data_IF_436220405593
#
_entry.id   IF_436220405593
#
_cell.length_a   1.000
_cell.length_b   1.000
_cell.length_c   1.000
_cell.angle_alpha   90.00
_cell.angle_beta   90.00
_cell.angle_gamma   90.00
#
_symmetry.space_group_name_H-M   'P 1'
#
loop_
_entity.id
_entity.type
_entity.pdbx_description
1 polymer ?
#
# COMPACT_ATOMS: atom_id res chain seq x y z
N UNK A 1 33.01 -0.11 25.09
CA UNK A 1 32.24 -1.15 24.42
C UNK A 1 32.94 -2.04 23.98
N UNK A 2 32.89 -3.65 23.94
CA UNK A 2 33.57 -4.43 23.15
C UNK A 2 32.46 -5.26 22.52
N UNK A 3 32.56 -4.83 20.76
CA UNK A 3 31.58 -5.77 19.92
C UNK A 3 32.42 -7.00 19.64
N UNK A 4 31.37 -7.83 19.67
CA UNK A 4 31.61 -9.65 19.13
C UNK A 4 30.99 -9.32 17.58
N UNK A 5 31.98 -9.46 16.94
CA UNK A 5 31.30 -9.91 15.58
C UNK A 5 32.04 -8.66 14.25
N UNK A 6 31.23 -8.56 13.04
CA UNK A 6 31.48 -7.66 12.23
C UNK A 6 30.31 -7.35 12.10
N UNK A 7 30.56 -5.33 12.35
CA UNK A 7 29.64 -4.82 13.10
C UNK A 7 28.94 -4.56 11.59
N UNK A 8 28.85 -4.64 10.59
CA UNK A 8 28.10 -4.65 9.19
C UNK A 8 28.87 -5.56 8.31
N UNK A 9 28.13 -6.25 7.80
CA UNK A 9 28.33 -8.02 7.28
C UNK A 9 27.57 -7.51 5.77
N UNK A 10 28.12 -8.09 4.53
CA UNK A 10 27.58 -8.50 3.05
C UNK A 10 26.72 -9.14 2.48
N UNK A 11 26.49 -10.15 3.54
CA UNK A 11 25.96 -11.66 3.38
C UNK A 11 24.27 -10.72 3.33
N UNK A 12 23.64 -10.93 2.18
CA UNK A 12 22.18 -10.38 2.24
C UNK A 12 21.25 -11.34 2.78
N UNK A 13 19.96 -11.02 3.27
CA UNK A 13 18.71 -12.11 3.25
C UNK A 13 18.10 -12.53 1.67
N UNK A 14 17.79 -13.75 1.82
CA UNK A 14 17.10 -14.10 0.52
C UNK A 14 15.88 -14.80 1.23
N UNK A 15 14.79 -14.15 0.14
CA UNK A 15 14.06 -14.69 -0.16
C UNK A 15 13.36 -15.17 -1.10
N UNK A 16 12.53 -16.36 -1.81
CA UNK A 16 12.14 -16.98 -2.75
C UNK A 16 10.39 -16.68 -2.46
N UNK A 17 10.05 -16.14 -3.18
CA UNK A 17 8.28 -15.53 -3.14
C UNK A 17 7.41 -16.05 -4.62
N UNK A 18 6.67 -16.79 -4.68
CA UNK A 18 6.17 -17.85 -5.55
C UNK A 18 5.40 -16.58 -6.12
N UNK A 19 5.60 -16.17 -7.29
CA UNK A 19 4.39 -15.33 -8.00
C UNK A 19 3.14 -15.73 -8.45
N UNK A 20 2.07 -15.11 -7.23
CA UNK A 20 0.57 -15.62 -7.37
C UNK A 20 0.18 -15.10 -8.92
N UNK A 21 -0.91 -15.90 -9.51
CA UNK A 21 -1.65 -15.91 -10.51
C UNK A 21 -2.17 -14.03 -10.90
N UNK A 22 -2.77 -13.76 -10.11
CA UNK A 22 -2.90 -12.37 -9.64
C UNK A 22 -2.16 -11.35 -9.26
N UNK A 23 -0.95 -11.66 -9.32
CA UNK A 23 0.37 -10.63 -9.21
C UNK A 23 0.21 -9.86 -10.83
N UNK A 24 0.18 -8.62 -10.21
CA UNK A 24 0.30 -7.60 -11.25
C UNK A 24 1.79 -6.61 -11.56
N UNK A 25 2.42 -6.58 -10.86
CA UNK A 25 3.64 -5.95 -10.54
C UNK A 25 4.43 -5.85 -9.52
N UNK A 26 5.90 -5.93 -9.99
CA UNK A 26 7.26 -5.61 -8.36
C UNK A 26 7.15 -4.24 -8.66
N UNK A 27 7.57 -3.93 -7.09
CA UNK A 27 7.28 -2.37 -7.20
C UNK A 27 9.04 -2.27 -6.60
N UNK A 28 10.26 -1.73 -6.63
CA UNK A 28 11.49 -1.90 -6.22
C UNK A 28 11.89 -0.51 -5.88
N UNK A 29 12.41 -0.02 -4.84
CA UNK A 29 12.81 1.48 -4.54
C UNK A 29 13.90 1.89 -3.30
N UNK A 30 14.76 3.03 -3.46
CA UNK A 30 15.36 3.24 -2.19
C UNK A 30 14.13 3.71 -1.20
N UNK A 31 15.11 3.70 0.23
CA UNK A 31 14.55 4.57 1.27
C UNK A 31 14.48 5.92 1.02
N UNK A 32 14.60 7.03 0.18
CA UNK A 32 14.34 7.71 -0.61
C UNK A 32 13.05 8.19 -0.95
N UNK A 33 12.44 6.92 -1.37
CA UNK A 33 10.49 6.56 -1.49
C UNK A 33 9.82 6.47 0.09
N UNK A 34 10.22 5.33 0.18
CA UNK A 34 9.72 4.40 1.30
C UNK A 34 9.80 5.42 2.99
N UNK A 35 10.92 6.31 2.76
CA UNK A 35 10.96 7.19 4.28
C UNK A 35 9.66 8.24 4.06
N UNK A 36 8.84 8.55 2.99
CA UNK A 36 7.96 9.56 2.63
C UNK A 36 6.62 9.03 2.35
N UNK A 37 6.83 7.95 1.61
CA UNK A 37 5.40 7.05 0.73
C UNK A 37 5.03 6.20 1.07
N UNK A 38 4.03 5.24 1.68
CA UNK A 38 3.45 4.24 2.43
C UNK A 38 3.69 2.58 1.11
N UNK A 39 4.16 1.92 1.50
CA UNK A 39 3.97 1.23 0.82
C UNK A 39 2.67 0.84 -0.63
N UNK A 40 1.65 0.63 0.06
CA UNK A 40 -0.09 0.53 -0.05
C UNK A 40 -0.21 1.78 -0.75
N UNK A 41 0.37 2.83 -0.58
CA UNK A 41 -0.47 4.30 -1.40
C UNK A 41 0.65 4.46 -2.59
N UNK A 42 2.22 3.85 -2.53
CA UNK A 42 2.88 3.84 -3.86
C UNK A 42 2.19 2.56 -4.47
N UNK A 43 1.80 1.22 -4.39
CA UNK A 43 1.18 0.54 -5.29
C UNK A 43 -0.20 0.82 -5.39
N UNK A 44 -1.29 1.64 -4.83
CA UNK A 44 -2.24 2.19 -5.25
C UNK A 44 -2.06 3.38 -6.72
N UNK A 45 -1.06 3.89 -6.39
CA UNK A 45 -0.58 4.99 -6.94
C UNK A 45 -0.42 4.61 -8.84
N UNK A 46 0.94 3.68 -8.47
CA UNK A 46 0.86 2.78 -9.65
C UNK A 46 0.16 2.37 -10.30
N UNK A 47 -0.65 1.55 -9.68
CA UNK A 47 -2.34 0.90 -10.29
C UNK A 47 -2.91 1.65 -11.55
N UNK A 48 -2.87 3.14 -10.30
CA UNK A 48 -4.16 4.20 -11.31
C UNK A 48 -3.30 4.65 -12.42
N UNK A 49 -1.83 4.78 -12.07
CA UNK A 49 -1.29 5.64 -13.21
C UNK A 49 -1.37 4.45 -14.45
N UNK A 50 -0.88 3.44 -13.77
CA UNK A 50 -0.98 1.81 -15.21
C UNK A 50 -2.40 1.97 -15.81
N UNK A 51 -3.55 2.02 -15.26
CA UNK A 51 -4.50 2.20 -15.47
C UNK A 51 -5.14 3.27 -16.44
N UNK A 52 -4.87 4.36 -16.36
CA UNK A 52 -5.01 5.69 -17.28
C UNK A 52 -3.99 5.75 -18.43
N UNK A 53 -2.32 4.93 -18.34
CA UNK A 53 -2.06 4.91 -19.66
C UNK A 53 -1.35 3.58 -19.92
N UNK A 54 -1.13 2.90 -19.18
CA UNK A 54 -0.52 1.62 -19.47
C UNK A 54 1.13 1.81 -19.79
N UNK A 55 1.74 2.88 -18.23
CA UNK A 55 3.08 3.39 -19.05
C UNK A 55 4.38 3.08 -17.61
N UNK A 56 4.84 2.02 -17.71
CA UNK A 56 5.20 1.66 -16.53
C UNK A 56 6.95 3.19 -16.30
N UNK A 57 7.01 3.63 -17.08
CA UNK A 57 8.21 4.32 -17.04
C UNK A 57 7.47 5.67 -17.00
N UNK A 58 6.30 6.51 -17.56
CA UNK A 58 5.64 7.19 -16.76
C UNK A 58 4.96 7.55 -15.58
N UNK A 59 4.88 5.89 -15.23
CA UNK A 59 4.14 5.69 -13.97
C UNK A 59 5.61 6.05 -12.65
N UNK A 60 6.70 5.53 -13.23
CA UNK A 60 7.67 5.20 -11.99
C UNK A 60 8.40 6.40 -12.04
N UNK A 61 8.31 7.69 -13.22
CA UNK A 61 8.59 9.34 -13.02
C UNK A 61 7.50 9.95 -12.06
N UNK A 62 6.24 9.66 -12.17
CA UNK A 62 4.81 10.47 -11.53
C UNK A 62 5.40 9.93 -9.94
N UNK A 63 5.61 8.84 -9.86
CA UNK A 63 5.95 8.35 -8.25
C UNK A 63 7.04 8.82 -7.51
N UNK A 64 8.20 9.15 -8.60
CA UNK A 64 9.37 9.93 -8.14
C UNK A 64 9.26 10.76 -8.03
N UNK A 65 8.26 11.92 -9.11
CA UNK A 65 8.01 13.22 -8.66
C UNK A 65 7.18 13.56 -7.19
N UNK A 66 6.50 12.62 -7.27
CA UNK A 66 5.63 12.45 -5.97
C UNK A 66 5.83 12.65 -4.45
N UNK A 67 7.70 11.52 -4.71
CA UNK A 67 8.06 11.84 -3.29
C UNK A 67 9.25 12.86 -3.36
N UNK A 68 9.69 13.42 -4.68
CA UNK A 68 10.20 14.85 -4.45
C UNK A 68 9.22 16.15 -3.98
N UNK A 69 7.95 16.05 -4.27
CA UNK A 69 7.11 17.27 -3.93
C UNK A 69 6.57 16.87 -2.46
N UNK A 70 7.15 15.39 -2.08
CA UNK A 70 6.96 15.28 -0.76
C UNK A 70 8.21 15.77 0.26
N UNK A 71 9.17 16.55 -0.43
CA UNK A 71 10.41 17.11 0.38
C UNK A 71 11.04 15.78 0.45
N UNK A 72 11.20 15.02 -0.31
CA UNK A 72 12.38 13.92 -0.06
C UNK A 72 13.62 14.33 -0.16
N UNK A 73 14.74 14.34 0.43
CA UNK A 73 16.11 14.67 0.45
C UNK A 73 17.07 13.62 0.28
N UNK A 74 17.12 12.75 -0.16
CA UNK A 74 17.73 11.74 -0.79
C UNK A 74 17.48 11.52 -1.88
N UNK A 75 18.45 10.40 -2.50
CA UNK A 75 18.32 9.57 -4.23
C UNK A 75 17.11 9.04 -3.94
N UNK A 76 16.31 9.23 -4.85
CA UNK A 76 15.00 8.30 -5.37
C UNK A 76 14.85 7.73 -6.35
N UNK A 77 15.21 6.10 -6.17
CA UNK A 77 15.66 5.46 -7.32
C UNK A 77 14.15 4.65 -7.51
N UNK A 78 13.32 4.11 -9.10
CA UNK A 78 12.31 3.17 -8.77
C UNK A 78 12.41 2.32 -10.02
N UNK A 79 12.12 1.30 -9.59
CA UNK A 79 12.19 0.02 -10.53
C UNK A 79 10.46 -0.45 -10.60
N UNK A 80 9.80 -0.21 -11.55
CA UNK A 80 8.73 -1.01 -11.68
C UNK A 80 8.79 -2.26 -13.09
N UNK A 81 8.33 -3.58 -12.41
CA UNK A 81 8.31 -4.77 -13.53
C UNK A 81 7.16 -4.70 -13.33
N UNK A 82 5.46 -4.54 -14.26
CA UNK A 82 5.02 -4.79 -15.02
C UNK A 82 4.93 -6.96 -15.80
N UNK A 83 3.98 -7.26 -14.68
CA UNK A 83 4.27 -9.07 -14.88
C UNK A 83 3.62 -8.97 -16.62
N UNK A 84 2.60 -8.30 -17.04
CA UNK A 84 2.11 -8.74 -18.48
C UNK A 84 1.10 -9.49 -18.18
N UNK A 85 0.61 -9.60 -17.09
CA UNK A 85 -0.58 -10.86 -16.69
C UNK A 85 -2.06 -10.02 -16.69
N UNK A 86 -1.95 -8.37 -16.22
CA UNK A 86 -2.49 -7.65 -16.03
C UNK A 86 -3.46 -6.72 -17.24
N UNK A 87 -4.64 -6.53 -17.71
CA UNK A 87 -5.07 -5.89 -18.27
C UNK A 87 -5.77 -4.37 -17.68
N UNK A 88 -4.92 -3.74 -17.66
CA UNK A 88 -5.01 -2.13 -16.92
C UNK A 88 -5.87 -1.55 -17.49
N UNK A 89 -6.12 -1.04 -18.44
CA UNK A 89 -7.33 -0.36 -18.95
C UNK A 89 -9.17 -0.96 -18.47
N UNK A 90 -8.80 -2.39 -18.31
CA UNK A 90 -10.01 -2.99 -17.75
C UNK A 90 -10.42 -3.34 -16.24
N UNK A 91 -8.74 -3.11 -15.58
CA UNK A 91 -8.79 -3.41 -14.32
C UNK A 91 -10.22 -2.65 -13.73
N UNK A 92 -11.37 -3.56 -12.79
CA UNK A 92 -12.15 -3.18 -11.95
C UNK A 92 -11.69 -1.90 -10.60
N UNK A 93 -12.44 -0.46 -11.00
CA UNK A 93 -11.64 0.42 -9.85
C UNK A 93 -12.29 -1.02 -8.15
N UNK A 94 -10.82 -1.01 -7.63
CA UNK A 94 -10.84 -1.25 -5.89
C UNK A 94 -11.43 -0.22 -4.85
N UNK A 95 -12.83 -0.18 -5.35
CA UNK A 95 -13.24 0.70 -4.29
C UNK A 95 -12.75 0.44 -2.73
N UNK A 96 -12.20 1.08 -2.04
CA UNK A 96 -11.93 1.17 -1.03
C UNK A 96 -13.14 1.80 0.12
N UNK A 97 -13.93 0.37 0.12
CA UNK A 97 -15.07 0.09 0.95
C UNK A 97 -15.19 1.55 1.92
N UNK A 98 -14.67 2.05 2.15
CA UNK A 98 -14.82 3.22 3.36
C UNK A 98 -16.09 3.79 3.91
N UNK A 99 -17.50 3.65 2.69
CA UNK A 99 -19.00 3.99 3.47
C UNK A 99 -19.04 2.80 3.96
N UNK A 100 -19.15 1.31 3.42
CA UNK A 100 -19.40 0.63 4.35
C UNK A 100 -18.80 0.13 5.53
N UNK A 101 -17.78 0.25 5.87
CA UNK A 101 -17.37 0.10 6.98
C UNK A 101 -17.47 1.75 8.19
N UNK A 102 -17.93 2.34 7.60
CA UNK A 102 -18.87 3.24 8.34
C UNK A 102 -20.16 3.14 8.61
N UNK A 103 -20.75 2.67 7.87
CA UNK A 103 -22.33 1.86 7.60
C UNK A 103 -21.93 0.91 8.98
N UNK A 104 -20.96 0.13 8.85
CA UNK A 104 -21.27 -1.24 9.49
C UNK A 104 -20.47 -0.79 11.26
N UNK A 105 -19.80 0.10 11.60
CA UNK A 105 -19.00 0.79 12.71
C UNK A 105 -20.71 1.10 13.38
N UNK A 106 -21.46 2.46 12.51
CA UNK A 106 -22.34 3.15 12.96
C UNK A 106 -23.80 1.90 13.32
N UNK A 107 -24.03 1.00 12.87
CA UNK A 107 -25.18 -0.38 12.98
C UNK A 107 -24.28 -1.44 14.34
N UNK A 108 -23.56 -0.98 14.16
CA UNK A 108 -22.58 -2.24 15.66
C UNK A 108 -22.77 -1.08 16.46
N UNK A 109 -22.68 0.28 17.01
CA UNK A 109 -22.78 1.19 17.65
C UNK A 109 -24.21 1.08 18.39
N UNK A 110 -24.68 1.21 17.04
CA UNK A 110 -26.38 1.54 17.92
C UNK A 110 -27.45 0.60 18.40
N UNK A 111 -26.73 -0.79 17.81
CA UNK A 111 -27.19 -2.12 18.22
C UNK A 111 -27.17 -2.27 19.91
N UNK A 112 -25.34 -1.98 19.89
CA UNK A 112 -24.91 -2.13 21.54
C UNK A 112 -25.66 -0.99 22.25
N UNK A 113 -25.86 -0.01 21.76
CA UNK A 113 -26.55 1.15 22.88
C UNK A 113 -27.89 1.00 23.09
N UNK A 114 -28.79 0.54 21.91
CA UNK A 114 -30.28 0.06 22.20
C UNK A 114 -30.04 -1.26 23.40
N UNK A 115 -29.37 -2.15 23.43
CA UNK A 115 -28.54 -3.28 24.12
C UNK A 115 -28.62 -2.72 25.28
N UNK A 116 -28.33 -1.99 25.81
CA UNK A 116 -27.59 -1.29 26.43
C UNK A 116 -29.09 -0.76 27.64
N UNK A 117 -29.56 0.44 26.55
CA UNK A 117 -30.38 1.18 27.02
C UNK A 117 -31.88 -0.04 27.37
N UNK A 118 -31.97 -1.17 26.63
CA UNK A 118 -32.82 -2.17 26.95
C UNK A 118 -32.75 -2.98 28.47
N UNK A 119 -31.34 -3.62 28.66
CA UNK A 119 -30.94 -3.78 29.39
C UNK A 119 -31.16 -2.94 30.37
N UNK A 120 -31.23 -1.67 30.78
CA UNK A 120 -31.30 -0.94 31.56
C UNK A 120 -32.95 -0.30 32.20
N UNK A 121 -33.46 -0.74 30.92
CA UNK A 121 -34.43 -0.26 31.64
C UNK A 121 -35.47 -1.47 31.89
N UNK A 122 -35.21 -2.67 31.78
CA UNK A 122 -35.52 -4.08 32.27
C UNK A 122 -34.90 -4.13 33.43
N UNK A 123 -34.11 -3.62 34.19
CA UNK A 123 -33.84 -3.86 35.49
C UNK A 123 -34.48 -3.17 36.35
N UNK A 124 -35.80 -3.43 36.44
CA UNK A 124 -36.86 -3.18 37.45
C UNK A 124 -38.31 -3.78 37.67
#
# INVERSE_FOLDING_TARGET
IKFVGDLVIATPDIYHVTLAPDAEFVLLATDGLWDYIKSSEAVNFVRNQLREHGDVQVASEALAQMALDRYSQDNVTIVIADLGRTDWRNLPIQQQNFVFELIQAFATIGIVTIGIWMSSNASF
#
